data_IF_667437458111
#
_entry.id   IF_667437458111
#
_cell.length_a   1.000
_cell.length_b   1.000
_cell.length_c   1.000
_cell.angle_alpha   90.00
_cell.angle_beta   90.00
_cell.angle_gamma   90.00
#
_symmetry.space_group_name_H-M   'P 1'
#
loop_
_entity.id
_entity.type
_entity.pdbx_description
1 polymer ?
#
# COMPACT_ATOMS: atom_id res chain seq x y z
N UNK A 1 -53.40 -46.69 -15.70
CA UNK A 1 -53.67 -45.87 -17.16
C UNK A 1 -54.22 -44.83 -16.97
N UNK A 2 -53.87 -43.74 -18.26
CA UNK A 2 -53.20 -43.96 -18.89
C UNK A 2 -52.82 -42.01 -19.86
N UNK A 3 -51.73 -42.15 -20.50
CA UNK A 3 -51.56 -41.28 -21.54
C UNK A 3 -51.45 -40.04 -21.84
N UNK A 4 -50.28 -39.19 -21.78
CA UNK A 4 -49.67 -38.36 -22.58
C UNK A 4 -49.65 -38.59 -24.23
N UNK A 5 -49.91 -38.16 -25.35
CA UNK A 5 -49.43 -36.48 -25.46
C UNK A 5 -50.02 -35.80 -26.30
N UNK A 6 -49.76 -34.67 -26.83
CA UNK A 6 -49.62 -34.63 -28.54
C UNK A 6 -47.76 -33.74 -28.73
N UNK A 7 -47.10 -34.56 -29.43
CA UNK A 7 -46.10 -33.75 -29.96
C UNK A 7 -46.34 -32.94 -31.45
N UNK A 8 -45.14 -32.13 -31.78
CA UNK A 8 -45.40 -31.14 -32.84
C UNK A 8 -43.67 -31.60 -33.46
N UNK A 9 -43.08 -32.70 -33.91
CA UNK A 9 -41.92 -32.52 -34.55
C UNK A 9 -41.44 -31.75 -35.51
N UNK A 10 -39.87 -31.45 -35.13
CA UNK A 10 -39.00 -31.73 -36.30
C UNK A 10 -37.65 -31.70 -35.92
N UNK A 11 -36.42 -32.76 -36.41
CA UNK A 11 -35.19 -32.59 -36.53
C UNK A 11 -34.30 -31.12 -37.43
N UNK A 12 -33.46 -30.61 -36.55
CA UNK A 12 -32.07 -30.91 -37.90
C UNK A 12 -30.79 -30.78 -37.11
N UNK A 13 -30.32 -31.87 -37.47
CA UNK A 13 -29.23 -32.29 -36.86
C UNK A 13 -27.87 -31.08 -37.86
N UNK A 14 -27.44 -30.58 -37.48
CA UNK A 14 -26.35 -29.96 -38.11
C UNK A 14 -25.25 -29.01 -37.00
N UNK A 15 -24.34 -30.04 -36.90
CA UNK A 15 -22.79 -29.27 -36.82
C UNK A 15 -22.58 -28.86 -35.36
N UNK A 16 -21.36 -29.80 -34.79
CA UNK A 16 -20.29 -28.96 -34.08
C UNK A 16 -19.34 -28.06 -34.48
N UNK A 17 -19.07 -26.92 -33.54
CA UNK A 17 -18.26 -25.94 -33.48
C UNK A 17 -18.71 -25.03 -33.75
N UNK A 18 -18.33 -24.07 -32.71
CA UNK A 18 -17.57 -22.75 -32.40
C UNK A 18 -17.89 -21.95 -31.03
N UNK A 19 -16.92 -22.87 -30.04
CA UNK A 19 -16.38 -21.80 -29.36
C UNK A 19 -16.86 -20.45 -28.80
N UNK A 20 -17.06 -21.04 -27.49
CA UNK A 20 -17.46 -20.21 -26.36
C UNK A 20 -16.28 -19.94 -26.13
N UNK A 21 -15.05 -18.91 -26.85
CA UNK A 21 -14.39 -18.08 -26.09
C UNK A 21 -14.22 -17.86 -24.52
N UNK A 22 -14.21 -18.56 -23.91
CA UNK A 22 -13.62 -18.36 -22.17
C UNK A 22 -12.64 -17.49 -22.62
N UNK A 23 -13.30 -16.33 -22.57
CA UNK A 23 -12.16 -15.06 -22.08
C UNK A 23 -11.12 -16.11 -21.15
N UNK A 24 -9.75 -16.33 -21.78
CA UNK A 24 -8.32 -16.67 -20.46
C UNK A 24 -8.61 -15.06 -19.83
N UNK A 25 -9.01 -14.96 -18.98
CA UNK A 25 -8.46 -14.05 -17.86
C UNK A 25 -6.87 -14.49 -18.39
N UNK A 26 -6.32 -13.04 -18.83
CA UNK A 26 -4.88 -13.38 -18.75
C UNK A 26 -4.16 -13.96 -18.24
N UNK A 27 -2.91 -14.30 -18.05
CA UNK A 27 -2.32 -15.19 -16.95
C UNK A 27 -1.89 -14.01 -16.06
N UNK A 28 -1.54 -14.19 -14.84
CA UNK A 28 -1.33 -13.03 -14.04
C UNK A 28 0.02 -12.64 -13.94
N UNK A 29 0.55 -11.45 -14.22
CA UNK A 29 2.12 -11.11 -15.05
C UNK A 29 2.63 -11.29 -13.32
N UNK A 30 4.14 -11.60 -13.26
CA UNK A 30 5.07 -11.84 -12.24
C UNK A 30 6.05 -11.52 -12.66
N UNK A 31 6.76 -10.75 -11.73
CA UNK A 31 8.13 -10.48 -11.63
C UNK A 31 9.16 -11.73 -11.96
N UNK A 32 8.81 -13.06 -11.71
CA UNK A 32 9.26 -14.18 -11.85
C UNK A 32 9.46 -14.87 -13.32
N UNK A 33 8.37 -14.34 -14.05
CA UNK A 33 8.17 -15.09 -15.42
C UNK A 33 9.40 -14.46 -16.23
N UNK A 34 9.37 -15.14 -17.22
CA UNK A 34 10.91 -15.14 -18.21
C UNK A 34 10.74 -14.12 -19.42
N UNK A 35 9.72 -14.00 -19.72
CA UNK A 35 9.56 -12.58 -20.15
C UNK A 35 8.91 -11.26 -19.47
N UNK A 36 9.59 -11.06 -18.31
CA UNK A 36 8.93 -10.05 -17.57
C UNK A 36 10.24 -9.20 -17.65
N UNK A 37 10.31 -7.79 -18.13
CA UNK A 37 11.43 -7.21 -18.39
C UNK A 37 11.19 -6.35 -16.89
N UNK A 38 12.23 -6.14 -16.07
CA UNK A 38 12.39 -5.04 -15.00
C UNK A 38 12.44 -3.70 -15.25
N UNK A 39 12.82 -3.38 -16.21
CA UNK A 39 12.97 -1.86 -16.52
C UNK A 39 11.93 -1.44 -17.59
N UNK A 40 11.18 -2.54 -17.60
CA UNK A 40 9.34 -1.95 -18.31
C UNK A 40 8.58 -1.52 -17.16
N UNK A 41 8.36 0.07 -16.56
CA UNK A 41 7.18 0.06 -15.95
C UNK A 41 5.83 -0.41 -15.82
N UNK A 42 5.11 -0.73 -17.45
CA UNK A 42 3.98 -0.91 -17.56
C UNK A 42 4.11 -2.42 -16.89
N UNK A 43 4.82 -3.44 -17.38
CA UNK A 43 5.12 -4.85 -16.42
C UNK A 43 4.76 -5.07 -15.11
N UNK A 44 5.44 -4.01 -14.60
CA UNK A 44 5.17 -3.96 -13.18
C UNK A 44 4.28 -3.04 -12.74
N UNK A 45 3.72 -2.17 -13.51
CA UNK A 45 2.23 -1.83 -13.06
C UNK A 45 1.25 -2.90 -13.26
N UNK A 46 1.35 -3.75 -14.30
CA UNK A 46 0.17 -4.99 -14.78
C UNK A 46 0.45 -6.52 -13.66
N UNK A 47 1.76 -6.08 -13.16
CA UNK A 47 2.23 -7.21 -11.73
C UNK A 47 2.00 -6.71 -10.53
N UNK A 48 1.55 -5.61 -10.10
CA UNK A 48 0.94 -5.28 -9.21
C UNK A 48 -0.81 -5.38 -9.00
N UNK A 49 -1.35 -4.97 -10.26
CA UNK A 49 -2.54 -4.79 -10.56
C UNK A 49 -2.98 -5.98 -10.76
N UNK A 50 -2.61 -6.95 -11.01
CA UNK A 50 -2.91 -8.18 -10.99
C UNK A 50 -2.65 -9.48 -9.79
N UNK A 51 -1.66 -8.86 -9.09
CA UNK A 51 -1.63 -9.62 -7.60
C UNK A 51 -2.52 -9.18 -6.96
N UNK A 52 -2.20 -7.47 -6.54
CA UNK A 52 -3.44 -6.90 -5.61
C UNK A 52 -4.46 -6.27 -6.61
N UNK A 53 -6.09 -6.82 -7.06
CA UNK A 53 -6.48 -6.50 -7.79
C UNK A 53 -7.59 -5.19 -6.90
N UNK A 54 -7.15 -4.74 -5.79
CA UNK A 54 -7.60 -3.69 -5.11
C UNK A 54 -6.69 -2.70 -4.96
N UNK A 55 -5.43 -2.86 -5.73
CA UNK A 55 -4.40 -1.66 -6.42
C UNK A 55 -4.48 -1.26 -7.46
N UNK A 56 -4.89 0.16 -7.56
CA UNK A 56 -4.43 1.20 -8.97
C UNK A 56 -3.71 1.58 -8.79
N UNK A 57 -2.51 1.17 -10.02
CA UNK A 57 -1.75 2.48 -9.87
C UNK A 57 -1.30 3.32 -11.45
N UNK A 58 -1.77 4.69 -11.05
CA UNK A 58 -1.83 5.61 -11.94
C UNK A 58 -1.44 5.59 -12.77
N UNK A 59 -1.09 5.31 -14.14
CA UNK A 59 0.01 6.05 -15.08
C UNK A 59 -1.03 7.19 -15.60
N UNK A 60 0.18 8.47 -15.89
CA UNK A 60 -0.42 9.85 -16.31
C UNK A 60 -0.41 10.03 -17.56
N UNK A 61 -0.92 8.92 -18.15
CA UNK A 61 -0.70 9.21 -19.59
C UNK A 61 -2.58 9.12 -19.80
N UNK A 62 -2.90 10.63 -20.22
CA UNK A 62 -4.13 11.35 -20.87
C UNK A 62 -5.02 11.71 -19.96
N UNK A 63 -4.55 11.95 -18.35
CA UNK A 63 -4.90 12.45 -17.33
C UNK A 63 -5.12 13.69 -17.11
N UNK A 64 -6.09 14.89 -17.20
CA UNK A 64 -5.83 16.00 -17.17
C UNK A 64 -6.27 16.88 -15.16
N UNK A 65 -6.55 15.33 -14.33
CA UNK A 65 -7.74 15.33 -13.30
C UNK A 65 -6.40 15.55 -12.17
N UNK A 66 -5.13 14.81 -12.13
CA UNK A 66 -4.72 14.48 -10.84
C UNK A 66 -3.27 16.24 -11.30
N UNK A 67 -3.30 16.65 -10.43
CA UNK A 67 -2.03 18.27 -10.24
C UNK A 67 -0.70 17.37 -10.19
N UNK A 68 0.37 18.11 -11.00
CA UNK A 68 1.62 17.48 -10.48
C UNK A 68 2.00 15.88 -10.96
N UNK A 69 1.20 15.21 -11.37
CA UNK A 69 1.11 13.66 -11.44
C UNK A 69 2.41 13.45 -12.84
N UNK A 70 3.03 12.36 -12.57
CA UNK A 70 4.47 11.81 -12.95
C UNK A 70 4.43 10.35 -13.16
N UNK A 71 4.56 10.26 -14.57
CA UNK A 71 4.89 8.68 -14.43
C UNK A 71 5.78 8.23 -13.78
N UNK A 72 5.35 6.55 -13.15
CA UNK A 72 6.34 5.92 -12.64
C UNK A 72 7.37 5.12 -13.05
N UNK A 73 8.83 5.35 -12.43
CA UNK A 73 9.47 4.75 -13.00
C UNK A 73 9.99 3.27 -12.75
N UNK A 74 10.68 2.25 -13.31
CA UNK A 74 10.30 1.01 -13.15
C UNK A 74 11.02 0.62 -11.84
N UNK A 75 11.73 1.18 -11.68
CA UNK A 75 12.77 1.11 -10.44
C UNK A 75 11.87 1.16 -8.81
N UNK A 76 11.18 2.38 -9.45
CA UNK A 76 9.86 3.02 -7.90
C UNK A 76 8.85 1.58 -7.97
N UNK A 77 7.93 1.06 -9.12
CA UNK A 77 7.56 0.22 -9.25
C UNK A 77 7.95 -1.01 -8.82
N UNK A 78 8.97 -1.62 -8.67
CA UNK A 78 9.63 -3.01 -8.15
C UNK A 78 10.08 -2.60 -6.58
N UNK A 79 10.02 -1.51 -6.11
CA UNK A 79 10.07 -1.30 -4.54
C UNK A 79 8.79 -1.50 -4.11
N UNK A 80 7.67 -0.58 -4.69
CA UNK A 80 5.99 -0.55 -4.62
C UNK A 80 5.68 -2.24 -4.36
N UNK A 81 6.05 -3.12 -5.40
CA UNK A 81 5.99 -4.49 -5.45
C UNK A 81 6.49 -5.04 -4.09
N UNK A 82 7.61 -4.90 -3.61
CA UNK A 82 8.26 -5.80 -3.10
C UNK A 82 7.68 -4.65 -1.62
N UNK A 83 7.55 -3.79 -1.25
CA UNK A 83 6.43 -3.43 -0.11
C UNK A 83 5.42 -4.47 0.42
N UNK A 84 4.03 -4.43 -0.86
CA UNK A 84 3.06 -4.99 -0.96
C UNK A 84 3.64 -6.55 -0.38
N UNK A 85 4.23 -7.26 -1.30
CA UNK A 85 4.54 -8.48 -0.40
C UNK A 85 5.00 -8.40 0.45
N UNK A 86 5.85 -7.63 1.22
CA UNK A 86 6.63 -7.82 2.46
C UNK A 86 5.84 -7.40 3.52
N UNK A 87 4.87 -6.72 3.18
CA UNK A 87 3.90 -5.66 4.14
C UNK A 87 3.23 -5.78 5.29
N UNK A 88 3.78 -6.11 6.33
CA UNK A 88 3.45 -6.52 7.45
C UNK A 88 2.09 -6.82 8.26
N UNK A 89 1.42 -5.40 7.37
CA UNK A 89 0.08 -5.37 7.99
C UNK A 89 -1.08 -5.80 6.60
N UNK A 90 -0.53 -6.21 5.99
CA UNK A 90 -0.82 -6.92 4.40
C UNK A 90 -2.25 -7.13 4.77
N UNK A 91 -3.24 -7.75 5.77
CA UNK A 91 -4.69 -8.00 5.72
C UNK A 91 -5.69 -6.82 5.65
N UNK A 92 -4.84 -5.75 6.21
CA UNK A 92 -5.82 -4.55 6.53
C UNK A 92 -5.57 -3.77 5.74
N UNK A 93 -5.19 -4.54 4.32
CA UNK A 93 -5.75 -3.04 2.95
C UNK A 93 -6.32 -3.87 2.16
N UNK A 94 -7.06 -4.14 2.21
CA UNK A 94 -7.83 -4.80 1.63
C UNK A 94 -9.19 -4.19 0.89
N UNK A 95 -9.28 -3.00 1.09
CA UNK A 95 -10.00 -1.63 0.84
C UNK A 95 -8.91 -1.17 -0.77
N UNK A 96 -9.71 -0.48 -1.63
CA UNK A 96 -9.35 0.32 -2.48
C UNK A 96 -8.05 1.16 -2.28
N UNK A 97 -7.06 1.00 -2.77
CA UNK A 97 -5.76 1.63 -3.05
C UNK A 97 -5.34 2.32 -4.28
N UNK A 98 -5.13 3.56 -4.27
CA UNK A 98 -4.33 4.27 -5.27
C UNK A 98 -3.32 5.14 -5.66
N UNK A 99 -1.93 4.11 -6.00
CA UNK A 99 -0.80 5.04 -6.17
C UNK A 99 -0.67 5.72 -7.10
N UNK A 100 -0.19 7.22 -6.47
CA UNK A 100 -0.06 8.14 -7.47
C UNK A 100 0.98 8.88 -7.08
N UNK A 101 2.47 8.48 -8.37
CA UNK A 101 3.46 9.52 -8.53
C UNK A 101 3.36 11.43 -8.72
N UNK A 102 3.50 12.21 -7.86
CA UNK A 102 3.76 13.67 -7.91
C UNK A 102 5.17 14.06 -7.85
N UNK A 103 4.53 15.35 -8.37
CA UNK A 103 6.28 16.47 -8.44
C UNK A 103 6.04 17.24 -7.08
N UNK A 104 4.89 16.98 -6.15
CA UNK A 104 5.05 18.10 -5.22
C UNK A 104 6.16 18.12 -4.46
N UNK A 105 6.49 18.87 -4.14
CA UNK A 105 7.88 18.84 -3.50
C UNK A 105 8.46 18.17 -2.20
N UNK A 106 7.18 18.32 -1.68
CA UNK A 106 6.93 18.49 0.28
C UNK A 106 6.05 17.33 0.50
N UNK A 107 5.86 17.02 0.01
CA UNK A 107 4.57 15.93 0.81
C UNK A 107 4.57 14.05 -0.16
N UNK A 108 5.24 13.22 0.65
CA UNK A 108 4.73 12.33 0.39
C UNK A 108 3.71 11.41 1.62
N UNK A 109 2.60 11.13 1.00
CA UNK A 109 1.74 11.33 2.01
C UNK A 109 0.10 10.44 0.98
N UNK A 110 -0.81 10.32 2.56
CA UNK A 110 -2.01 9.60 2.36
C UNK A 110 -3.28 10.75 2.27
N UNK A 111 -3.59 10.85 1.23
CA UNK A 111 -4.82 11.93 0.94
C UNK A 111 -5.93 10.58 1.08
N UNK A 112 -6.68 10.81 2.32
CA UNK A 112 -7.83 10.37 2.30
C UNK A 112 -8.57 10.88 1.35
N UNK A 113 -9.64 10.54 0.23
CA UNK A 113 -10.52 10.94 -0.64
C UNK A 113 -11.64 10.22 0.35
N UNK A 114 -12.62 11.33 0.74
CA UNK A 114 -14.22 10.71 1.18
C UNK A 114 -14.53 10.01 0.57
N UNK A 115 -14.79 8.77 0.92
CA UNK A 115 -16.19 7.93 0.54
C UNK A 115 -17.25 8.20 1.11
N UNK A 116 -18.79 8.20 0.68
CA UNK A 116 -19.98 8.06 0.91
C UNK A 116 -20.11 6.73 0.81
N UNK A 117 -20.47 6.01 2.53
CA UNK A 117 -20.55 4.71 2.48
C UNK A 117 -19.75 3.63 3.13
N UNK A 118 -19.33 2.38 2.53
CA UNK A 118 -18.86 1.54 3.07
C UNK A 118 -17.37 1.12 2.35
N UNK A 119 -17.35 1.92 0.64
CA UNK A 119 -16.46 1.46 -0.09
C UNK A 119 -15.63 2.69 -0.03
N UNK A 120 -14.37 2.59 1.19
CA UNK A 120 -13.11 3.48 1.71
C UNK A 120 -12.13 3.58 0.19
N UNK A 121 -11.53 4.37 -0.24
CA UNK A 121 -10.51 4.35 -0.81
C UNK A 121 -9.59 5.50 -0.25
N UNK A 122 -8.27 4.72 -0.50
CA UNK A 122 -6.86 5.00 -0.14
C UNK A 122 -6.34 5.97 -0.97
N UNK A 123 -5.57 7.11 -1.47
CA UNK A 123 -4.72 7.35 -2.03
C UNK A 123 -3.47 7.89 -1.54
N UNK A 124 -2.87 7.17 -2.12
CA UNK A 124 -1.38 7.24 -1.46
C UNK A 124 -0.30 8.24 -2.67
N UNK A 125 0.34 9.15 -2.23
CA UNK A 125 1.24 10.13 -3.18
C UNK A 125 2.64 10.07 -2.61
N UNK A 126 2.84 9.73 -3.64
CA UNK A 126 4.61 9.46 -3.58
C UNK A 126 5.52 10.43 -4.66
N UNK A 127 6.05 11.15 -3.90
CA UNK A 127 6.81 12.11 -4.46
C UNK A 127 8.63 12.14 -4.29
N UNK A 128 9.31 12.84 -4.69
CA UNK A 128 10.83 12.92 -5.13
C UNK A 128 11.60 12.69 -3.57
N UNK A 129 10.64 13.31 -3.21
CA UNK A 129 11.06 13.40 -1.43
C UNK A 129 10.85 11.95 -0.66
N UNK A 130 10.18 10.98 -1.39
CA UNK A 130 10.27 9.90 -0.84
C UNK A 130 11.87 8.74 -0.59
N UNK A 131 12.72 9.79 -2.05
CA UNK A 131 14.13 9.06 -1.76
C UNK A 131 14.83 9.64 -1.06
N UNK A 132 14.62 10.68 -0.35
CA UNK A 132 15.41 11.23 0.33
C UNK A 132 15.40 11.72 1.89
N UNK A 133 14.31 11.42 2.29
CA UNK A 133 13.91 11.46 3.48
C UNK A 133 13.34 10.31 4.06
N UNK A 134 13.46 9.40 5.15
CA UNK A 134 12.60 8.36 5.11
C UNK A 134 11.71 8.87 6.56
N UNK A 135 10.71 8.40 6.96
CA UNK A 135 9.16 9.10 7.24
C UNK A 135 9.58 9.35 8.91
N UNK A 136 10.61 8.17 9.15
CA UNK A 136 11.58 8.07 10.99
C UNK A 136 12.28 9.30 11.01
N UNK A 137 11.89 10.24 10.66
CA UNK A 137 13.46 11.60 10.94
C UNK A 137 13.32 11.56 12.24
N UNK A 138 14.09 11.67 13.10
CA UNK A 138 14.29 11.89 14.46
C UNK A 138 16.02 11.61 14.86
N UNK A 139 16.17 10.23 13.98
CA UNK A 139 17.23 9.38 14.50
C UNK A 139 18.00 9.48 13.36
N UNK A 140 17.95 10.02 12.09
CA UNK A 140 18.30 9.20 11.11
C UNK A 140 19.51 10.48 10.64
N UNK A 141 19.31 11.73 10.58
CA UNK A 141 20.22 12.93 9.90
C UNK A 141 21.70 12.69 9.98
N UNK A 142 22.32 11.88 11.50
CA UNK A 142 23.42 11.42 11.52
C UNK A 142 24.25 10.35 11.00
N UNK A 143 23.25 9.60 10.28
CA UNK A 143 23.27 8.40 9.45
C UNK A 143 23.34 8.04 8.44
N UNK A 144 22.15 8.92 7.86
CA UNK A 144 21.74 9.12 6.32
C UNK A 144 22.72 8.48 5.35
N UNK A 145 24.03 8.76 5.62
CA UNK A 145 24.71 7.99 4.51
C UNK A 145 25.10 6.52 4.21
N UNK A 146 24.78 5.59 5.14
CA UNK A 146 25.01 4.51 5.08
C UNK A 146 23.54 3.65 5.09
N UNK A 147 22.27 4.53 5.29
CA UNK A 147 20.82 3.38 4.11
C UNK A 147 20.80 3.47 2.93
N UNK A 148 20.72 2.22 2.41
CA UNK A 148 20.18 2.00 1.18
C UNK A 148 18.89 3.06 0.83
N UNK A 149 19.01 3.86 -0.57
CA UNK A 149 17.87 5.08 -0.62
C UNK A 149 16.87 4.50 -1.47
N UNK A 150 16.77 3.14 -1.47
CA UNK A 150 15.53 2.18 -1.88
C UNK A 150 14.84 2.06 -0.12
N UNK A 151 15.78 2.06 0.48
CA UNK A 151 15.08 1.53 2.19
C UNK A 151 14.35 2.72 2.58
N UNK A 152 14.65 4.52 1.81
CA UNK A 152 13.92 4.98 2.52
C UNK A 152 12.70 5.11 1.81
N UNK A 153 12.79 4.92 0.32
CA UNK A 153 11.16 4.69 -0.77
C UNK A 153 10.51 3.88 0.51
N UNK A 154 10.68 2.78 0.16
CA UNK A 154 10.17 1.54 0.93
C UNK A 154 9.56 1.70 2.03
N UNK A 155 10.74 2.43 2.78
CA UNK A 155 9.68 3.08 4.32
C UNK A 155 8.49 3.85 4.66
N UNK A 156 8.92 5.08 3.13
CA UNK A 156 7.63 5.98 2.68
C UNK A 156 6.48 4.92 2.46
N UNK A 157 6.64 4.01 1.07
CA UNK A 157 5.49 3.55 0.87
C UNK A 157 4.63 2.54 2.14
N UNK A 158 5.84 1.93 3.31
CA UNK A 158 5.11 1.53 4.35
C UNK A 158 4.41 1.82 5.46
N UNK A 159 4.85 3.35 5.62
CA UNK A 159 4.56 4.25 6.34
C UNK A 159 2.92 4.71 6.05
N UNK A 160 2.44 5.00 4.59
CA UNK A 160 1.66 5.37 4.14
C UNK A 160 0.27 4.19 3.81
N UNK A 161 1.10 2.84 3.35
CA UNK A 161 0.06 1.78 4.01
C UNK A 161 -0.48 1.59 5.03
N UNK A 162 0.42 1.92 6.51
CA UNK A 162 0.02 2.24 7.76
C UNK A 162 -0.99 3.05 7.91
N UNK A 163 -1.13 4.41 7.46
CA UNK A 163 -1.92 5.08 7.31
C UNK A 163 -3.30 4.48 6.74
N UNK A 164 -2.73 4.05 5.51
CA UNK A 164 -4.47 3.32 4.88
C UNK A 164 -4.64 2.70 5.72
N UNK A 165 -4.69 1.25 6.45
CA UNK A 165 -4.71 0.52 7.03
C UNK A 165 -5.50 0.95 8.18
N UNK A 166 -4.90 1.67 9.11
CA UNK A 166 -5.77 2.15 10.38
C UNK A 166 -6.96 3.25 9.54
N UNK A 167 -6.49 3.88 8.26
CA UNK A 167 -8.32 4.73 7.85
C UNK A 167 -9.39 3.33 7.66
N UNK A 168 -9.09 2.55 6.82
CA UNK A 168 -9.80 1.19 7.01
C UNK A 168 -10.19 0.45 7.99
N UNK A 169 -9.26 0.32 8.95
CA UNK A 169 -9.64 -0.03 10.31
C UNK A 169 -9.04 0.79 11.52
N UNK A 170 -10.16 1.58 11.95
CA UNK A 170 -9.35 2.47 13.04
C UNK A 170 -9.40 1.92 14.53
N UNK A 171 -9.81 0.14 14.57
CA UNK A 171 -9.70 -0.47 15.16
C UNK A 171 -7.97 -1.00 15.82
N UNK A 172 -7.30 -0.98 14.93
CA UNK A 172 -6.04 -1.42 14.40
C UNK A 172 -5.19 -0.47 15.56
N UNK A 173 -5.41 0.53 15.46
CA UNK A 173 -4.71 1.84 16.14
C UNK A 173 -5.35 1.69 17.86
N UNK A 174 -6.39 1.28 18.04
CA UNK A 174 -6.87 0.87 19.56
C UNK A 174 -6.19 0.07 19.93
N UNK A 175 -6.08 -1.49 18.99
CA UNK A 175 -5.15 -2.25 19.80
C UNK A 175 -3.82 -2.18 19.89
N UNK A 176 -3.04 -1.96 18.87
CA UNK A 176 -1.75 -0.95 18.78
C UNK A 176 -1.43 -0.13 20.28
N UNK A 177 -2.21 0.84 20.53
CA UNK A 177 -2.03 2.03 21.55
C UNK A 177 -2.30 1.03 23.29
N UNK A 178 -2.87 -0.06 22.68
CA UNK A 178 -3.34 -1.21 23.94
C UNK A 178 -2.21 -2.13 24.31
N UNK A 179 -1.39 -2.41 23.27
CA UNK A 179 -0.24 -3.66 23.42
C UNK A 179 1.18 -2.95 23.76
N UNK A 180 1.45 -1.67 22.99
CA UNK A 180 2.38 -1.17 23.26
C UNK A 180 2.83 -0.55 24.65
N UNK A 181 2.15 -0.73 25.76
CA UNK A 181 2.15 -0.30 26.88
C UNK A 181 2.49 -1.62 28.39
N UNK A 182 2.57 -2.72 27.63
CA UNK A 182 2.65 -4.22 28.19
C UNK A 182 3.97 -4.47 28.03
N UNK A 183 4.85 -4.78 29.59
CA UNK A 183 5.77 -4.79 29.71
C UNK A 183 6.49 -6.36 29.16
N UNK A 184 5.36 -7.21 28.64
CA UNK A 184 5.48 -8.47 28.48
C UNK A 184 5.01 -9.46 27.09
N UNK A 185 5.34 -8.79 26.12
CA UNK A 185 5.58 -9.36 24.97
C UNK A 185 4.53 -8.85 24.06
N UNK A 186 5.53 -8.51 22.60
CA UNK A 186 5.52 -9.18 21.69
C UNK A 186 5.24 -8.21 19.94
N UNK A 187 5.25 -6.97 19.97
CA UNK A 187 5.64 -5.71 19.49
C UNK A 187 7.01 -4.83 19.94
N UNK A 188 7.60 -4.91 19.39
CA UNK A 188 8.71 -4.07 19.72
C UNK A 188 8.97 -2.58 19.62
N UNK A 189 7.63 -1.95 19.36
CA UNK A 189 6.76 -0.71 20.00
C UNK A 189 7.70 0.31 20.76
N UNK A 190 8.90 0.50 21.01
CA UNK A 190 9.98 1.06 21.97
C UNK A 190 9.26 2.04 21.83
N UNK A 191 8.59 2.99 22.66
CA UNK A 191 8.22 4.48 23.10
C UNK A 191 9.66 5.34 22.76
N UNK A 192 10.87 4.69 22.41
CA UNK A 192 12.14 4.90 22.06
C UNK A 192 12.05 5.88 20.70
N UNK A 193 11.49 5.52 19.62
CA UNK A 193 11.29 5.98 18.53
C UNK A 193 10.89 7.70 18.99
N UNK A 194 9.57 7.47 19.60
CA UNK A 194 8.99 9.15 19.77
C UNK A 194 9.68 9.78 20.16
N UNK A 195 10.45 9.52 21.36
CA UNK A 195 12.02 10.37 21.58
C UNK A 195 12.82 11.01 21.10
N UNK A 196 12.76 11.12 19.60
CA UNK A 196 13.72 11.76 18.65
C UNK A 196 12.74 12.24 17.60
N UNK A 197 11.76 12.18 17.78
CA UNK A 197 11.00 12.91 16.55
C UNK A 197 10.23 14.55 17.54
N UNK A 198 10.53 15.53 16.38
CA UNK A 198 9.96 16.89 17.11
C UNK A 198 8.47 17.12 16.72
N UNK A 199 7.86 16.99 17.27
CA UNK A 199 6.23 16.91 17.84
C UNK A 199 5.69 17.79 17.44
N UNK A 200 6.51 19.30 17.37
CA UNK A 200 5.96 21.06 17.62
C UNK A 200 4.97 21.33 16.32
N UNK A 201 5.01 20.44 15.88
CA UNK A 201 3.95 20.37 13.81
C UNK A 201 2.63 20.26 14.54
N UNK A 202 2.49 19.36 16.00
CA UNK A 202 1.03 18.74 16.74
C UNK A 202 1.02 19.82 17.97
N UNK A 203 1.94 20.41 17.89
CA UNK A 203 1.60 21.47 19.37
C UNK A 203 0.84 22.49 18.73
N UNK A 204 -0.56 22.22 20.41
CA UNK A 204 -1.70 22.83 19.87
C UNK A 204 -2.85 22.11 19.82
N UNK A 205 -2.45 21.18 19.69
CA UNK A 205 -3.82 20.20 19.53
C UNK A 205 -4.24 19.54 21.11
N UNK A 206 -5.42 20.54 21.50
CA UNK A 206 -5.97 19.83 23.12
C UNK A 206 -7.07 18.85 22.45
N UNK A 207 -7.60 18.72 21.42
CA UNK A 207 -8.74 17.49 21.29
C UNK A 207 -8.32 16.66 21.46
N UNK A 208 -8.26 15.37 22.25
CA UNK A 208 -8.38 14.32 22.35
C UNK A 208 -8.35 13.17 21.29
N UNK A 209 -9.32 13.57 20.44
CA UNK A 209 -9.35 12.97 19.34
C UNK A 209 -8.95 13.47 17.98
N UNK A 210 -8.59 14.23 17.63
CA UNK A 210 -7.83 15.00 16.72
C UNK A 210 -6.25 14.78 17.02
N UNK A 211 -5.82 14.71 18.77
CA UNK A 211 -4.74 14.16 18.87
C UNK A 211 -4.10 12.62 18.39
N UNK A 212 -5.35 12.00 18.53
CA UNK A 212 -5.15 10.48 18.91
C UNK A 212 -5.03 10.22 17.49
N UNK A 213 -5.91 11.02 16.20
CA UNK A 213 -5.98 10.91 15.01
C UNK A 213 -5.04 11.59 14.00
N UNK A 214 -4.44 11.76 14.57
CA UNK A 214 -2.79 12.38 14.28
C UNK A 214 -1.76 12.23 14.59
N UNK A 215 -1.69 12.07 16.18
CA UNK A 215 -0.32 12.01 16.21
C UNK A 215 -0.27 10.69 16.62
N UNK A 216 -1.01 9.55 17.31
CA UNK A 216 -0.75 8.26 17.40
C UNK A 216 -0.82 7.31 16.10
N UNK A 217 -1.58 7.98 14.88
CA UNK A 217 -1.76 7.39 14.22
C UNK A 217 -0.31 7.30 13.08
N UNK A 218 0.56 8.48 13.17
CA UNK A 218 1.45 8.71 12.52
C UNK A 218 2.88 8.30 13.33
N UNK A 219 2.67 8.30 14.64
CA UNK A 219 3.55 6.90 15.88
C UNK A 219 3.25 5.78 15.09
N UNK A 220 2.31 5.43 14.91
CA UNK A 220 2.43 4.19 14.69
C UNK A 220 2.61 3.11 12.87
N UNK A 221 2.48 4.40 12.12
CA UNK A 221 2.62 4.11 10.82
C UNK A 221 4.22 4.16 10.92
N UNK A 222 4.95 5.29 11.74
CA UNK A 222 6.48 5.43 11.55
C UNK A 222 6.90 4.58 12.04
N UNK A 223 6.48 3.70 13.26
CA UNK A 223 6.66 2.19 13.78
C UNK A 223 6.72 0.88 13.17
N UNK A 224 6.26 0.81 12.38
CA UNK A 224 6.02 -0.09 11.35
C UNK A 224 7.33 0.01 10.08
N UNK A 225 7.20 1.40 9.64
CA UNK A 225 8.26 1.58 8.40
C UNK A 225 9.53 1.63 9.23
N UNK A 226 9.85 1.52 10.32
CA UNK A 226 11.22 1.57 11.63
C UNK A 226 11.51 -0.40 11.12
N UNK A 227 10.31 -0.78 11.87
CA UNK A 227 10.45 -2.38 12.06
C UNK A 227 10.74 -3.19 10.76
N UNK A 228 10.43 -2.18 9.51
CA UNK A 228 10.33 -3.15 8.32
C UNK A 228 11.83 -3.17 7.28
N UNK A 229 12.14 -1.90 7.29
CA UNK A 229 13.12 -1.25 6.56
C UNK A 229 14.34 -0.59 7.95
N UNK A 230 14.11 -0.03 9.28
CA UNK A 230 15.09 0.55 9.59
C UNK A 230 16.26 -0.74 9.94
N UNK A 231 17.65 -1.47 9.60
CA UNK A 231 18.25 -2.23 9.56
C UNK A 231 18.99 -1.95 11.47
N UNK A 232 18.91 -0.92 11.84
CA UNK A 232 19.03 -0.62 13.67
C UNK A 232 17.99 -2.20 14.15
N UNK A 233 16.56 -1.63 13.53
CA UNK A 233 15.79 -2.23 14.44
C UNK A 233 15.98 -3.85 14.74
N UNK A 234 16.59 -4.45 13.42
CA UNK A 234 17.20 -5.76 13.14
C UNK A 234 18.17 -5.95 13.95
N UNK A 235 19.21 -4.97 14.45
CA UNK A 235 20.52 -5.81 14.98
C UNK A 235 20.01 -5.41 17.00
N UNK A 236 18.55 -4.89 17.10
CA UNK A 236 17.92 -5.17 18.57
C UNK A 236 17.52 -5.95 18.82
N UNK A 237 16.87 -6.49 18.13
CA UNK A 237 16.11 -7.65 17.96
C UNK A 237 16.80 -9.42 18.26
N UNK A 238 18.35 -8.98 17.44
CA UNK A 238 19.68 -9.82 17.66
C UNK A 238 20.13 -9.87 18.94
N UNK A 239 19.84 -9.01 20.15
CA UNK A 239 20.72 -9.22 21.15
C UNK A 239 19.49 -9.53 22.77
#
# INVERSE_FOLDING_TARGET
MPTAPSSGFAELDVVETDSQTLELEAAPISPSDPDFDPDDPQMWIDAIESRWPNVDVISCMGQELIQECRNWAAEELGLIYEVLEEYILTDYIDQPLIFIRTAHDNYAGLTAQYAEGDDKTAQIQISDHAWRTSPAVGIQDAFDRFFPKADYFKSVVAHELTHAATWFYPELLDWWIAERGTDDGGVPGNLFIGRFYTWDQFDGIEDPEVYRRAVETEFFAIVVATLMYDPWWGQALDR
#
